data_IF_404964953710
#
_entry.id   IF_404964953710
#
_cell.length_a   1.000
_cell.length_b   1.000
_cell.length_c   1.000
_cell.angle_alpha   90.00
_cell.angle_beta   90.00
_cell.angle_gamma   90.00
#
_symmetry.space_group_name_H-M   'P 1'
#
loop_
_entity.id
_entity.type
_entity.pdbx_description
1 polymer ?
#
# COMPACT_ATOMS: atom_id res chain seq x y z
N UNK A 1 46.73 -10.14 8.84
CA UNK A 1 45.39 -9.37 8.61
C UNK A 1 44.67 -10.01 7.32
N UNK A 2 45.03 -11.08 7.05
CA UNK A 2 43.59 -12.12 6.50
C UNK A 2 42.84 -12.55 7.17
N UNK A 3 42.90 -13.42 8.15
CA UNK A 3 42.32 -13.67 9.35
C UNK A 3 41.11 -12.84 9.88
N UNK A 4 41.52 -11.46 9.94
CA UNK A 4 40.21 -10.50 10.42
C UNK A 4 39.77 -9.93 9.29
N UNK A 5 39.75 -10.38 8.07
CA UNK A 5 39.48 -10.10 6.99
C UNK A 5 37.97 -11.43 6.71
N UNK A 6 38.26 -12.58 6.92
CA UNK A 6 38.06 -13.72 6.71
C UNK A 6 36.45 -13.24 8.34
N UNK A 7 36.90 -12.79 9.10
CA UNK A 7 36.09 -12.83 10.43
C UNK A 7 34.85 -12.04 9.80
N UNK A 8 35.08 -10.95 9.25
CA UNK A 8 34.52 -9.78 9.10
C UNK A 8 33.64 -10.48 7.91
N UNK A 9 33.81 -10.79 6.63
CA UNK A 9 33.54 -11.70 6.03
C UNK A 9 31.81 -12.43 6.22
N UNK A 10 32.38 -13.63 7.50
CA UNK A 10 31.69 -14.53 8.41
C UNK A 10 30.34 -13.88 8.94
N UNK A 11 30.78 -12.96 9.46
CA UNK A 11 30.27 -11.85 10.70
C UNK A 11 29.10 -10.99 9.34
N UNK A 12 29.54 -10.47 8.30
CA UNK A 12 28.48 -10.06 7.60
C UNK A 12 27.44 -11.09 6.69
N UNK A 13 27.68 -12.33 6.54
CA UNK A 13 26.99 -13.22 6.05
C UNK A 13 25.86 -13.42 7.02
N UNK A 14 26.45 -14.18 8.31
CA UNK A 14 25.61 -14.50 9.79
C UNK A 14 24.85 -13.17 9.75
N UNK A 15 24.87 -11.99 9.72
CA UNK A 15 24.10 -10.84 10.17
C UNK A 15 22.98 -10.86 8.90
N UNK A 16 23.63 -11.39 7.96
CA UNK A 16 22.34 -10.99 6.88
C UNK A 16 21.37 -12.51 6.48
N UNK A 17 22.02 -13.16 6.83
CA UNK A 17 20.87 -14.48 7.38
C UNK A 17 19.85 -14.34 8.29
N UNK A 18 20.56 -13.59 9.24
CA UNK A 18 20.09 -14.06 10.47
C UNK A 18 18.85 -12.30 10.40
N UNK A 19 19.56 -11.37 9.53
CA UNK A 19 18.34 -10.59 9.41
C UNK A 19 17.12 -10.69 9.33
N UNK A 20 15.80 -9.91 10.30
CA UNK A 20 13.95 -10.10 9.67
C UNK A 20 13.90 -9.32 8.66
N UNK A 21 13.48 -10.89 8.10
CA UNK A 21 12.69 -10.24 6.60
C UNK A 21 12.57 -8.77 6.31
N UNK A 22 12.92 -7.51 5.24
CA UNK A 22 12.30 -6.81 5.48
C UNK A 22 10.36 -6.46 5.60
N UNK A 23 9.66 -5.55 6.24
CA UNK A 23 8.64 -5.83 6.26
C UNK A 23 8.04 -5.32 5.32
N UNK A 24 7.14 -6.06 5.01
CA UNK A 24 6.15 -5.68 3.52
C UNK A 24 5.53 -4.18 4.20
N UNK A 25 5.46 -3.54 2.48
CA UNK A 25 4.93 -2.08 2.51
C UNK A 25 3.43 -2.40 3.00
N UNK A 26 3.04 -1.20 4.09
CA UNK A 26 2.11 -0.92 4.58
C UNK A 26 1.01 -0.99 3.72
N UNK A 27 -0.35 -1.55 3.47
CA UNK A 27 -1.26 -1.68 2.57
C UNK A 27 -1.58 -0.22 2.67
N UNK A 28 -1.74 0.52 1.71
CA UNK A 28 -2.39 1.79 1.52
C UNK A 28 -3.79 1.89 2.30
N UNK A 29 -3.99 3.13 2.87
CA UNK A 29 -5.02 3.34 3.96
C UNK A 29 -6.46 3.91 3.35
N UNK A 30 -7.62 3.84 3.58
CA UNK A 30 -8.61 4.96 3.13
C UNK A 30 -8.24 6.06 3.22
N UNK A 31 -6.96 6.47 3.88
CA UNK A 31 -7.02 8.25 4.52
C UNK A 31 -5.81 8.63 3.51
N UNK A 32 -5.02 7.62 2.46
CA UNK A 32 -4.35 7.62 0.91
C UNK A 32 -5.26 7.80 -0.36
N UNK A 33 -6.08 7.70 -0.02
CA UNK A 33 -7.19 8.22 -1.35
C UNK A 33 -7.96 9.21 -1.32
N UNK A 34 -8.02 10.40 -2.07
CA UNK A 34 -8.81 10.94 -2.57
C UNK A 34 -10.66 10.66 -2.89
N UNK A 35 -11.27 10.53 -1.99
CA UNK A 35 -12.21 9.99 -2.28
C UNK A 35 -13.26 11.06 -2.22
N UNK A 36 -14.25 11.25 -2.89
CA UNK A 36 -15.64 12.05 -2.85
C UNK A 36 -16.39 11.84 -1.49
N UNK A 37 -16.34 12.61 -0.44
CA UNK A 37 -16.87 12.14 0.93
C UNK A 37 -18.00 13.49 1.07
N UNK A 38 -19.09 12.96 1.38
CA UNK A 38 -19.92 14.25 1.71
C UNK A 38 -20.00 14.79 3.09
N UNK A 39 -19.45 15.67 3.48
CA UNK A 39 -19.53 16.82 4.80
C UNK A 39 -20.64 16.53 5.45
N UNK A 40 -20.74 16.98 6.47
CA UNK A 40 -21.69 17.26 7.62
C UNK A 40 -22.46 18.62 6.90
N UNK A 41 -23.69 19.02 6.49
CA UNK A 41 -24.48 20.00 5.66
C UNK A 41 -24.44 20.06 4.67
N UNK A 42 -23.69 18.82 3.26
CA UNK A 42 -24.15 18.38 2.29
C UNK A 42 -25.82 18.36 1.90
N UNK A 43 -26.20 18.72 1.21
CA UNK A 43 -27.57 18.61 0.90
C UNK A 43 -27.91 17.39 0.38
N UNK A 44 -29.35 16.75 0.59
CA UNK A 44 -29.67 15.25 0.10
C UNK A 44 -29.68 15.57 -1.32
N UNK A 45 -29.51 15.35 -2.53
CA UNK A 45 -30.09 15.44 -3.57
C UNK A 45 -31.76 13.77 -3.75
N UNK A 46 -32.63 14.42 -4.16
CA UNK A 46 -33.68 13.56 -4.11
C UNK A 46 -34.05 13.35 -5.48
N UNK A 47 -34.01 12.55 -6.40
CA UNK A 47 -34.26 12.29 -7.82
C UNK A 47 -35.77 12.04 -7.59
N UNK A 48 -36.63 12.46 -8.76
CA UNK A 48 -38.35 12.08 -8.86
C UNK A 48 -37.78 11.47 -10.65
N UNK A 49 -37.91 9.83 -11.28
CA UNK A 49 -37.35 9.67 -12.77
C UNK A 49 -36.27 9.76 -12.84
N UNK A 50 -36.16 9.41 -14.60
CA UNK A 50 -34.14 9.32 -14.91
C UNK A 50 -34.02 10.92 -14.65
N UNK A 51 -32.46 10.87 -14.59
CA UNK A 51 -31.74 12.05 -14.81
C UNK A 51 -30.58 11.95 -14.71
N UNK A 52 -29.17 12.43 -15.32
CA UNK A 52 -28.05 12.47 -15.05
C UNK A 52 -27.59 13.71 -14.42
N UNK A 53 -27.28 12.93 -13.18
CA UNK A 53 -26.01 14.24 -12.45
C UNK A 53 -24.56 14.06 -11.96
N UNK A 54 -24.05 15.27 -11.88
CA UNK A 54 -22.69 15.55 -11.96
C UNK A 54 -22.13 15.13 -10.82
N UNK A 55 -22.92 14.47 -9.75
CA UNK A 55 -22.47 14.35 -8.32
C UNK A 55 -22.71 13.45 -8.09
N UNK A 56 -21.22 12.45 -7.36
CA UNK A 56 -21.70 11.53 -6.88
C UNK A 56 -21.11 11.13 -5.61
N UNK A 57 -21.17 10.29 -4.97
CA UNK A 57 -20.72 9.75 -3.41
C UNK A 57 -20.29 8.19 -3.67
N UNK A 58 -19.00 8.14 -2.73
CA UNK A 58 -18.64 6.72 -2.69
C UNK A 58 -19.46 5.92 -1.06
N UNK A 59 -20.33 5.07 -1.44
CA UNK A 59 -21.32 4.71 -0.09
C UNK A 59 -20.29 3.40 0.43
N UNK A 60 -19.52 3.12 -0.55
CA UNK A 60 -18.53 1.81 0.78
C UNK A 60 -17.32 1.69 -0.32
N UNK A 61 -16.51 1.77 0.31
CA UNK A 61 -15.31 1.12 -0.04
C UNK A 61 -14.50 0.20 0.78
N UNK A 62 -13.88 -0.56 0.36
CA UNK A 62 -12.87 -1.75 0.79
C UNK A 62 -12.43 -2.51 0.20
N UNK A 63 -11.54 -3.34 0.99
CA UNK A 63 -10.42 -4.37 0.46
C UNK A 63 -8.96 -4.16 -0.01
N UNK A 64 -8.43 -3.25 0.40
CA UNK A 64 -7.12 -2.97 0.23
C UNK A 64 -6.12 -3.94 0.59
N UNK A 65 -6.40 -5.15 -0.23
CA UNK A 65 -5.19 -6.21 -0.25
C UNK A 65 -4.25 -5.66 -1.10
N UNK A 66 -2.84 -5.79 -0.83
CA UNK A 66 -1.94 -5.71 -1.49
C UNK A 66 -1.55 -7.35 -1.50
N UNK A 67 -1.07 -7.39 -2.98
CA UNK A 67 -0.65 -8.86 -3.65
C UNK A 67 0.67 -8.32 -3.94
N UNK A 68 1.83 -8.86 -3.73
CA UNK A 68 3.14 -8.84 -4.15
C UNK A 68 3.51 -8.73 -5.75
N UNK A 69 3.72 -8.37 -6.76
CA UNK A 69 4.01 -7.96 -7.75
C UNK A 69 4.96 -8.96 -8.12
N UNK A 70 5.43 -10.39 -8.08
CA UNK A 70 6.28 -11.01 -8.37
C UNK A 70 6.67 -11.29 -9.84
N UNK A 71 7.12 -9.88 -10.24
CA UNK A 71 8.05 -9.91 -12.05
C UNK A 71 9.32 -10.66 -11.73
N UNK A 72 9.25 -11.87 -12.71
CA UNK A 72 10.64 -12.62 -13.29
C UNK A 72 11.11 -12.08 -14.02
N UNK A 73 11.22 -10.46 -14.21
CA UNK A 73 12.48 -9.83 -14.54
C UNK A 73 11.71 -8.49 -14.57
N UNK A 74 12.02 -7.88 -13.05
CA UNK A 74 12.22 -6.53 -12.71
C UNK A 74 13.25 -6.22 -12.67
N UNK A 75 13.77 -5.49 -13.59
CA UNK A 75 15.40 -4.21 -13.81
C UNK A 75 15.28 -4.43 -12.59
N UNK A 76 16.67 -4.61 -11.86
CA UNK A 76 16.74 -3.65 -11.17
C UNK A 76 17.43 -1.95 -11.35
#
# INVERSE_FOLDING_TARGET
>A
MWWALAMLVASVLINAALAPKPASAKPATIQDFDIPQVKEGTPQSVVFGEVWTADWQVLGFGNFRTKAVKAKQAKK
#
